data_IF_895834626015
#
_entry.id   IF_895834626015
#
_cell.length_a   1.000
_cell.length_b   1.000
_cell.length_c   1.000
_cell.angle_alpha   90.00
_cell.angle_beta   90.00
_cell.angle_gamma   90.00
#
_symmetry.space_group_name_H-M   'P 1'
#
loop_
_entity.id
_entity.type
_entity.pdbx_description
1 polymer ?
#
# COMPACT_ATOMS: atom_id res chain seq x y z
N UNK A 1 26.34 16.70 11.84
CA UNK A 1 26.16 15.31 11.70
C UNK A 1 24.63 14.90 11.22
N UNK A 2 24.95 13.88 10.00
CA UNK A 2 24.01 14.34 8.79
C UNK A 2 22.72 13.76 8.75
N UNK A 3 21.38 14.21 8.59
CA UNK A 3 20.32 13.96 9.22
C UNK A 3 19.63 13.40 7.71
N UNK A 4 20.27 13.27 6.47
CA UNK A 4 19.66 13.44 5.09
C UNK A 4 19.39 12.16 4.97
N UNK A 5 18.70 10.88 6.01
CA UNK A 5 17.57 9.79 5.25
C UNK A 5 16.47 10.66 5.18
N UNK A 6 16.44 11.55 4.78
CA UNK A 6 14.81 11.47 3.88
C UNK A 6 14.37 10.27 3.32
N UNK A 7 13.30 9.16 4.19
CA UNK A 7 13.40 7.99 3.68
C UNK A 7 11.88 8.44 3.53
N UNK A 8 11.96 8.64 2.19
CA UNK A 8 10.63 8.46 1.06
C UNK A 8 11.45 8.87 -0.27
N UNK A 9 11.14 7.87 -0.79
CA UNK A 9 11.11 7.55 -2.31
C UNK A 9 11.30 9.16 -2.83
N UNK A 10 12.28 9.89 -3.58
CA UNK A 10 12.93 11.03 -3.68
C UNK A 10 11.77 10.57 -5.41
N UNK A 11 10.94 11.24 -6.00
CA UNK A 11 9.98 11.39 -6.71
C UNK A 11 9.92 10.76 -7.73
N UNK A 12 11.18 11.00 -8.60
CA UNK A 12 11.87 10.39 -9.43
C UNK A 12 11.61 8.53 -9.10
N UNK A 13 12.07 7.98 -8.21
CA UNK A 13 12.16 6.89 -7.81
C UNK A 13 10.78 5.79 -7.49
N UNK A 14 9.81 6.94 -6.64
CA UNK A 14 8.57 6.84 -7.15
C UNK A 14 7.83 6.25 -8.03
N UNK A 15 8.07 7.16 -9.05
CA UNK A 15 7.37 7.36 -10.69
C UNK A 15 8.32 6.20 -11.24
N UNK A 16 9.52 5.97 -11.42
CA UNK A 16 9.80 4.60 -11.87
C UNK A 16 9.73 3.09 -11.13
N UNK A 17 9.45 3.41 -9.87
CA UNK A 17 8.36 2.27 -9.45
C UNK A 17 7.17 1.65 -10.26
N UNK A 18 6.23 3.30 -9.80
CA UNK A 18 4.84 2.47 -10.61
C UNK A 18 4.89 2.71 -12.06
N UNK A 19 5.87 2.86 -13.08
CA UNK A 19 5.92 2.45 -14.08
C UNK A 19 5.89 1.27 -14.32
N UNK A 20 7.02 0.56 -13.52
CA UNK A 20 7.44 -1.10 -13.59
C UNK A 20 6.62 -1.63 -13.06
N UNK A 21 5.70 -1.46 -11.69
CA UNK A 21 4.40 -1.98 -11.45
C UNK A 21 3.33 -2.26 -12.47
N UNK A 22 3.23 -0.96 -13.51
CA UNK A 22 2.05 -0.95 -14.54
C UNK A 22 2.58 -2.13 -15.51
N UNK A 23 3.88 -2.13 -15.94
CA UNK A 23 4.50 -3.06 -16.82
C UNK A 23 4.08 -4.30 -16.56
N UNK A 24 4.55 -4.65 -15.54
CA UNK A 24 4.42 -5.89 -15.24
C UNK A 24 2.47 -6.95 -14.71
N UNK A 25 2.08 -5.72 -14.64
CA UNK A 25 0.63 -5.89 -14.45
C UNK A 25 -0.29 -6.40 -16.39
N UNK A 26 0.64 -5.99 -16.97
CA UNK A 26 1.07 -6.30 -18.28
C UNK A 26 0.70 -7.76 -19.04
N UNK A 27 1.90 -8.07 -18.06
CA UNK A 27 1.79 -9.51 -18.37
C UNK A 27 1.00 -10.70 -17.35
N UNK A 28 -0.45 -10.25 -17.40
CA UNK A 28 -1.43 -11.14 -16.20
C UNK A 28 -1.02 -11.45 -15.09
N UNK A 29 0.01 -10.47 -14.42
CA UNK A 29 -0.01 -11.07 -12.85
C UNK A 29 -0.43 -9.64 -12.11
N UNK A 30 -0.95 -10.96 -11.05
CA UNK A 30 -1.88 -9.69 -10.04
C UNK A 30 -0.67 -9.34 -8.99
N UNK A 31 -0.64 -7.79 -8.81
CA UNK A 31 0.56 -7.01 -7.96
C UNK A 31 -0.42 -6.64 -6.89
N UNK A 32 0.55 -6.87 -6.04
CA UNK A 32 0.07 -6.12 -4.68
C UNK A 32 1.26 -5.40 -3.91
N UNK A 33 1.05 -4.25 -3.77
CA UNK A 33 1.61 -2.70 -3.24
C UNK A 33 1.75 -3.05 -1.67
N UNK A 34 2.39 -2.96 -0.58
CA UNK A 34 2.34 -2.35 0.90
C UNK A 34 2.92 -1.17 0.67
N UNK A 35 2.76 -0.31 1.09
CA UNK A 35 2.89 1.14 1.58
C UNK A 35 2.74 2.02 2.28
N UNK A 36 3.39 2.98 3.16
CA UNK A 36 2.46 4.32 3.80
C UNK A 36 3.02 5.32 2.46
N UNK A 37 3.60 5.22 1.79
CA UNK A 37 3.62 6.60 1.18
C UNK A 37 1.84 7.25 0.26
N UNK A 38 1.74 8.64 0.22
CA UNK A 38 0.62 8.90 0.25
C UNK A 38 0.43 9.05 -1.25
N UNK A 39 1.73 9.40 -2.60
CA UNK A 39 1.60 9.47 -3.88
C UNK A 39 1.37 8.29 -4.41
N UNK A 40 1.25 7.25 -3.68
CA UNK A 40 1.04 5.56 -4.51
C UNK A 40 -0.14 5.66 -4.19
N UNK A 41 -0.76 6.03 -3.13
CA UNK A 41 -2.18 6.00 -2.99
C UNK A 41 -3.37 6.87 -4.14
N UNK A 42 -2.89 7.71 -4.25
CA UNK A 42 -3.07 8.42 -5.88
C UNK A 42 -3.48 7.73 -6.92
N UNK A 43 -2.33 7.10 -6.99
CA UNK A 43 -2.03 6.13 -8.32
C UNK A 43 -3.09 5.36 -7.96
N UNK A 44 -2.98 4.37 -7.46
CA UNK A 44 -3.93 3.07 -7.23
C UNK A 44 -5.07 2.89 -6.82
N UNK A 45 -6.32 3.27 -7.42
CA UNK A 45 -7.73 3.04 -7.09
C UNK A 45 -8.00 1.85 -5.72
N UNK A 46 -7.63 0.66 -6.70
CA UNK A 46 -7.87 -0.35 -5.48
C UNK A 46 -6.96 -0.30 -4.50
N UNK A 47 -7.34 -0.55 -2.85
CA UNK A 47 -6.49 -0.32 -2.13
C UNK A 47 -7.60 -0.75 -0.64
N UNK A 48 -6.35 -1.35 0.24
CA UNK A 48 -7.05 -2.59 1.60
C UNK A 48 -5.98 -1.23 2.50
N UNK A 49 -7.17 -0.80 3.26
CA UNK A 49 -6.91 0.19 4.48
C UNK A 49 -6.42 -0.55 5.72
N UNK A 50 -5.33 -0.61 6.22
CA UNK A 50 -4.55 -1.03 7.53
C UNK A 50 -4.97 0.53 8.56
N UNK A 51 -6.41 0.48 9.62
CA UNK A 51 -6.30 1.37 10.34
C UNK A 51 -5.85 0.80 12.00
N UNK A 52 -5.04 1.41 12.44
CA UNK A 52 -4.81 0.70 13.88
C UNK A 52 -5.34 1.15 14.78
N UNK A 53 -5.65 0.37 15.67
CA UNK A 53 -7.02 0.59 17.08
C UNK A 53 -5.98 0.25 17.88
N UNK A 54 -6.89 0.38 19.53
CA UNK A 54 -6.56 0.50 20.58
C UNK A 54 -6.53 -1.00 20.85
N UNK A 55 -5.16 -1.46 21.91
CA UNK A 55 -5.19 -2.68 22.62
C UNK A 55 -4.53 -3.59 21.65
N UNK A 56 -3.12 -3.15 20.78
CA UNK A 56 -2.72 -3.66 19.94
C UNK A 56 -3.36 -4.29 18.84
N UNK A 57 -4.51 -3.93 18.28
CA UNK A 57 -5.27 -4.05 16.90
C UNK A 57 -5.34 -3.52 15.81
N UNK A 58 -5.67 -4.00 14.74
CA UNK A 58 -5.60 -3.42 13.73
C UNK A 58 -7.25 -3.61 12.70
N UNK A 59 -8.07 -2.73 12.16
CA UNK A 59 -8.99 -2.76 11.21
C UNK A 59 -8.66 -2.50 10.09
N UNK A 60 -8.98 -3.30 9.25
CA UNK A 60 -8.74 -3.63 7.37
C UNK A 60 -10.04 -3.18 6.78
N UNK A 61 -10.25 -2.53 5.66
CA UNK A 61 -10.89 -2.07 5.23
C UNK A 61 -10.80 -1.67 3.93
N UNK A 62 -11.42 -2.06 2.92
CA UNK A 62 -11.20 -2.01 1.41
C UNK A 62 -12.36 -3.12 0.42
N UNK A 63 -11.95 -3.01 -0.58
CA UNK A 63 -12.99 -4.16 -1.68
C UNK A 63 -12.48 -5.77 -1.19
N UNK A 64 -13.77 -6.65 -0.95
CA UNK A 64 -13.13 -8.35 -0.31
C UNK A 64 -13.35 -8.13 1.17
N UNK A 65 -13.02 -6.94 1.84
CA UNK A 65 -12.73 -7.31 3.68
C UNK A 65 -13.72 -7.45 3.91
N UNK A 66 -14.38 -8.95 4.73
CA UNK A 66 -15.02 -9.00 5.82
C UNK A 66 -14.61 -9.49 7.34
N UNK A 67 -15.74 -8.83 7.98
CA UNK A 67 -15.57 -9.79 9.50
C UNK A 67 -15.38 -11.23 8.92
N UNK A 68 -14.57 -12.04 9.85
CA UNK A 68 -14.58 -13.32 9.88
C UNK A 68 -15.98 -13.81 11.15
N UNK A 69 -16.59 -14.34 11.00
CA UNK A 69 -17.46 -15.10 12.21
C UNK A 69 -16.27 -15.84 13.07
N UNK A 70 -16.79 -15.13 14.48
CA UNK A 70 -15.98 -15.61 15.44
C UNK A 70 -16.55 -17.07 15.38
N UNK A 71 -16.21 -17.86 15.52
CA UNK A 71 -16.70 -19.21 15.73
C UNK A 71 -17.18 -19.48 16.91
N UNK A 72 -18.18 -19.82 17.04
CA UNK A 72 -19.08 -20.05 18.49
C UNK A 72 -19.08 -21.27 19.24
#
# INVERSE_FOLDING_TARGET
MDRAIREGLDEEVLDTALETLAGLQQDGKLIGVISHVPALKERISTQIQVITQTGGRSLISGPGCGKVPAEA
#
